data_IF_605421027758
#
_entry.id   IF_605421027758
#
_cell.length_a   1.000
_cell.length_b   1.000
_cell.length_c   1.000
_cell.angle_alpha   90.00
_cell.angle_beta   90.00
_cell.angle_gamma   90.00
#
_symmetry.space_group_name_H-M   'P 1'
#
loop_
_entity.id
_entity.type
_entity.pdbx_description
1 polymer ?
#
# COMPACT_ATOMS: atom_id res chain seq x y z
N UNK A 1 -5.16 15.58 -10.52
CA UNK A 1 -5.22 14.01 -10.90
C UNK A 1 -4.22 13.21 -10.29
N UNK A 2 -4.54 12.54 -9.35
CA UNK A 2 -3.63 12.01 -8.33
C UNK A 2 -3.55 9.93 -9.93
N UNK A 3 -2.26 10.51 -10.30
CA UNK A 3 -2.11 9.45 -11.59
C UNK A 3 -1.81 8.19 -10.25
N UNK A 4 -2.70 7.24 -10.32
CA UNK A 4 -2.16 5.65 -9.63
C UNK A 4 -1.21 5.34 -10.50
N UNK A 5 0.01 4.54 -9.68
CA UNK A 5 0.95 4.00 -10.51
C UNK A 5 0.96 2.48 -10.50
N UNK A 6 -0.18 1.99 -10.25
CA UNK A 6 -0.88 0.78 -10.05
C UNK A 6 -2.03 0.54 -9.80
N UNK A 7 -2.45 -0.56 -10.93
CA UNK A 7 -3.79 -0.94 -11.08
C UNK A 7 -4.47 -2.35 -10.16
N UNK A 8 -5.20 -2.24 -9.64
CA UNK A 8 -6.48 -3.04 -8.87
C UNK A 8 -5.72 -4.64 -9.68
N UNK A 9 -5.17 -5.96 -9.16
CA UNK A 9 -5.22 -6.82 -9.51
C UNK A 9 -3.57 -7.28 -10.15
N UNK A 10 -3.10 -5.88 -10.39
CA UNK A 10 -1.50 -5.92 -10.69
C UNK A 10 -0.94 -6.68 -10.01
N UNK A 11 0.39 -7.94 -10.31
CA UNK A 11 1.00 -7.93 -9.86
C UNK A 11 2.78 -7.27 -9.42
N UNK A 12 2.78 -6.89 -8.22
CA UNK A 12 3.79 -6.03 -7.31
C UNK A 12 4.73 -6.83 -6.74
N UNK A 13 6.49 -6.02 -6.18
CA UNK A 13 7.15 -6.53 -5.75
C UNK A 13 7.32 -6.06 -4.52
N UNK A 14 7.07 -6.07 -3.27
CA UNK A 14 7.58 -5.02 -2.11
C UNK A 14 8.85 -4.68 -2.31
N UNK A 15 9.43 -3.58 -2.48
CA UNK A 15 10.52 -3.26 -2.03
C UNK A 15 11.53 -3.72 -1.22
N UNK A 16 11.50 -3.24 0.01
CA UNK A 16 11.55 -3.54 1.47
C UNK A 16 11.45 -5.05 1.51
N UNK A 17 10.38 -5.64 1.60
CA UNK A 17 10.40 -7.05 2.15
C UNK A 17 10.55 -8.12 0.88
N UNK A 18 10.40 -8.02 -0.38
CA UNK A 18 10.93 -8.38 -1.23
C UNK A 18 10.18 -9.48 -2.15
N UNK A 19 8.80 -9.70 -1.35
CA UNK A 19 7.82 -10.43 -1.60
C UNK A 19 6.88 -10.14 -2.99
N UNK A 20 6.48 -11.19 -3.70
CA UNK A 20 5.83 -10.91 -4.71
C UNK A 20 4.25 -10.88 -4.44
N UNK A 21 3.07 -9.93 -4.60
CA UNK A 21 1.71 -9.75 -3.89
C UNK A 21 1.03 -9.39 -5.13
N UNK A 22 -0.24 -8.63 -4.50
CA UNK A 22 -1.10 -8.23 -5.96
C UNK A 22 -1.77 -7.20 -5.02
N UNK A 23 -1.88 -6.02 -6.10
CA UNK A 23 -3.12 -4.94 -5.75
C UNK A 23 -4.29 -5.22 -5.52
N UNK A 24 -5.24 -5.39 -3.86
CA UNK A 24 -6.18 -5.57 -3.96
C UNK A 24 -6.97 -3.49 -3.94
N UNK A 25 -6.83 -3.00 -3.83
CA UNK A 25 -7.44 -1.59 -3.37
C UNK A 25 -6.51 -0.56 -4.27
N UNK A 26 -6.65 0.71 -3.89
CA UNK A 26 -6.00 2.14 -4.39
C UNK A 26 -6.78 2.80 -3.44
N UNK A 27 -6.60 3.35 -2.53
CA UNK A 27 -6.79 4.59 -1.68
C UNK A 27 -5.83 5.72 -1.75
N UNK A 28 -6.54 7.24 -2.14
CA UNK A 28 -5.94 8.83 -2.62
C UNK A 28 -5.37 8.90 -1.13
N UNK A 29 -5.54 8.43 0.03
CA UNK A 29 -5.12 8.48 1.54
C UNK A 29 -5.26 7.70 2.46
N UNK A 30 -4.55 7.41 3.18
CA UNK A 30 -4.48 6.89 4.44
C UNK A 30 -5.78 6.54 4.97
N UNK A 31 -6.55 5.68 4.71
CA UNK A 31 -7.94 5.80 5.17
C UNK A 31 -8.19 4.26 6.55
N UNK A 32 -7.24 3.94 7.11
CA UNK A 32 -7.23 3.22 8.58
C UNK A 32 -7.03 3.85 9.86
N UNK A 33 -7.43 3.38 10.90
CA UNK A 33 -7.05 3.56 11.94
C UNK A 33 -6.42 5.12 12.43
N UNK A 34 -6.35 6.19 12.74
CA UNK A 34 -6.05 6.91 13.36
C UNK A 34 -4.68 6.28 14.20
N UNK A 35 -3.52 6.18 13.89
CA UNK A 35 -2.03 5.55 14.15
C UNK A 35 -1.67 6.20 14.86
N UNK A 36 -1.26 5.72 15.95
CA UNK A 36 -0.63 6.49 17.40
C UNK A 36 0.55 7.41 17.02
N UNK A 37 0.56 8.91 17.50
CA UNK A 37 1.90 9.39 17.48
C UNK A 37 3.10 8.58 17.13
N UNK A 38 3.78 8.12 17.81
CA UNK A 38 4.87 6.96 17.89
C UNK A 38 4.59 6.13 16.51
N UNK A 39 4.05 5.77 16.06
CA UNK A 39 3.77 4.75 14.47
C UNK A 39 3.58 5.95 13.15
N UNK A 40 3.15 7.12 13.70
CA UNK A 40 3.31 8.66 13.10
C UNK A 40 4.38 8.78 12.50
N UNK A 41 5.22 8.09 13.22
CA UNK A 41 6.81 8.50 12.34
C UNK A 41 6.84 8.24 11.00
N UNK A 42 6.21 8.20 9.80
CA UNK A 42 6.15 8.41 8.43
C UNK A 42 5.20 9.32 8.12
N UNK A 43 6.23 10.38 7.60
CA UNK A 43 5.90 12.09 6.82
C UNK A 43 4.21 12.10 6.44
N UNK A 44 4.27 13.05 6.80
CA UNK A 44 2.76 13.02 6.68
C UNK A 44 2.54 13.34 4.69
N UNK A 45 3.38 13.81 4.02
CA UNK A 45 3.56 13.51 2.59
C UNK A 45 2.99 12.37 2.38
N UNK A 46 3.63 10.97 3.01
CA UNK A 46 3.57 9.77 2.49
C UNK A 46 2.01 9.44 2.72
N UNK A 47 1.51 9.76 3.89
CA UNK A 47 -0.27 10.07 4.09
C UNK A 47 -0.87 10.46 2.84
N UNK A 48 -0.81 11.71 2.33
CA UNK A 48 -0.91 12.48 0.79
C UNK A 48 -1.09 11.95 -0.44
N UNK A 49 0.03 10.45 -0.36
CA UNK A 49 0.60 9.91 -1.47
C UNK A 49 -1.27 8.43 -1.53
N UNK A 50 -1.10 7.90 -2.64
CA UNK A 50 -1.92 7.27 -2.69
C UNK A 50 -1.38 5.87 -2.31
N UNK A 51 -2.01 5.06 -2.02
CA UNK A 51 -1.53 4.08 -0.68
C UNK A 51 -2.20 2.83 -1.79
N UNK A 52 -1.93 1.32 -1.99
CA UNK A 52 -1.72 0.37 -2.39
C UNK A 52 -1.86 -1.00 -1.27
N UNK A 53 -2.80 -1.36 -1.17
CA UNK A 53 -3.02 -2.33 0.03
C UNK A 53 -2.75 -3.77 -0.78
N UNK A 54 -1.42 -4.74 -0.88
CA UNK A 54 -1.44 -4.96 -1.37
C UNK A 54 -1.21 -6.64 -0.59
N UNK A 55 -1.99 -7.94 -0.94
CA UNK A 55 -1.79 -8.97 -0.21
C UNK A 55 -0.70 -10.13 -1.41
N UNK A 56 0.01 -10.12 -0.04
CA UNK A 56 0.93 -11.53 -0.07
C UNK A 56 0.79 -12.56 -1.05
N UNK A 57 1.13 -13.13 -2.17
CA UNK A 57 0.72 -14.39 -2.83
C UNK A 57 1.36 -15.38 -1.78
N UNK A 58 0.49 -15.52 -0.98
CA UNK A 58 0.20 -17.27 -0.43
C UNK A 58 0.63 -18.15 -1.34
N UNK A 59 2.02 -19.11 -0.61
CA UNK A 59 1.95 -20.13 -1.66
C UNK A 59 0.94 -20.99 -1.34
N UNK A 60 -1.26 -20.85 -1.39
CA UNK A 60 -1.48 -21.92 -1.18
C UNK A 60 -1.54 -23.15 -2.65
N UNK A 61 -1.41 -24.13 -2.22
CA UNK A 61 -1.60 -25.45 -3.01
C UNK A 61 -3.35 -25.54 -2.60
#
# INVERSE_FOLDING_TARGET
MIASKFGIGQQVRHSLLGYLGVVVDIDPEYSLDEPSPDELAVNDELRAAPWYPVVPRGNGR
#
